data_IF_425754859061
#
_entry.id   IF_425754859061
#
_cell.length_a   1.000
_cell.length_b   1.000
_cell.length_c   1.000
_cell.angle_alpha   90.00
_cell.angle_beta   90.00
_cell.angle_gamma   90.00
#
_symmetry.space_group_name_H-M   'P 1'
#
loop_
_entity.id
_entity.type
_entity.pdbx_description
1 polymer ?
#
# COMPACT_ATOMS: atom_id res chain seq x y z
N UNK A 1 -14.10 -12.22 21.25
CA UNK A 1 -14.31 -10.93 20.29
C UNK A 1 -14.59 -11.27 18.67
N UNK A 2 -15.38 -10.38 18.78
CA UNK A 2 -16.20 -10.25 17.12
C UNK A 2 -15.58 -8.90 16.40
N UNK A 3 -15.55 -8.96 15.28
CA UNK A 3 -15.04 -8.33 14.40
C UNK A 3 -16.41 -8.54 12.85
N UNK A 4 -16.76 -7.17 12.08
CA UNK A 4 -17.18 -7.44 11.17
C UNK A 4 -15.93 -7.91 9.80
N UNK A 5 -16.13 -8.75 9.37
CA UNK A 5 -15.57 -9.31 8.01
C UNK A 5 -16.03 -8.73 6.89
N UNK A 6 -15.58 -8.21 6.12
CA UNK A 6 -15.89 -7.87 4.92
C UNK A 6 -15.92 -9.12 3.71
N UNK A 7 -14.89 -9.81 3.72
CA UNK A 7 -15.00 -11.47 2.60
C UNK A 7 -16.57 -12.16 3.04
N UNK A 8 -16.84 -12.53 4.44
CA UNK A 8 -18.12 -13.08 4.26
C UNK A 8 -19.62 -12.16 5.20
N UNK A 9 -18.80 -10.37 5.17
CA UNK A 9 -20.32 -10.07 5.06
C UNK A 9 -20.75 -10.13 6.99
N UNK A 10 -19.89 -10.63 7.43
CA UNK A 10 -20.98 -11.11 8.82
C UNK A 10 -19.88 -10.45 10.07
N UNK A 11 -20.46 -10.36 11.44
CA UNK A 11 -20.16 -10.39 12.47
C UNK A 11 -19.52 -11.31 12.73
N UNK A 12 -18.55 -11.86 12.98
CA UNK A 12 -17.42 -13.28 13.35
C UNK A 12 -16.92 -13.37 14.71
N UNK A 13 -16.52 -14.29 14.78
CA UNK A 13 -15.46 -14.46 16.38
C UNK A 13 -14.25 -14.54 15.51
N UNK A 14 -13.62 -13.32 16.79
CA UNK A 14 -11.92 -13.53 16.09
C UNK A 14 -11.29 -14.85 16.29
N UNK A 15 -10.51 -15.36 15.80
CA UNK A 15 -9.72 -16.26 15.94
C UNK A 15 -8.22 -16.06 15.06
N UNK A 16 -7.05 -16.13 16.13
CA UNK A 16 -5.99 -15.12 15.76
C UNK A 16 -5.64 -16.73 15.21
N UNK A 17 -4.30 -16.23 13.95
CA UNK A 17 -3.93 -17.63 13.73
C UNK A 17 -2.55 -18.57 14.17
N UNK A 18 -1.95 -17.88 15.51
CA UNK A 18 -1.31 -18.23 16.51
C UNK A 18 -1.76 -18.00 17.90
N UNK A 19 -1.80 -18.73 18.57
CA UNK A 19 -2.74 -18.14 19.86
C UNK A 19 -1.79 -17.30 20.57
N UNK A 20 -2.81 -16.60 21.04
CA UNK A 20 -1.95 -15.32 21.71
C UNK A 20 -1.46 -14.30 20.91
N UNK A 21 -1.88 -14.43 19.59
CA UNK A 21 -0.87 -13.24 19.00
C UNK A 21 -1.83 -13.17 17.84
N UNK A 22 -1.26 -11.88 17.61
CA UNK A 22 -2.03 -10.99 16.74
C UNK A 22 -1.35 -10.70 15.41
N UNK A 23 -1.61 -10.45 14.42
CA UNK A 23 -0.90 -9.93 13.54
C UNK A 23 -1.49 -8.45 12.24
N UNK A 24 -1.69 -7.55 12.24
CA UNK A 24 -2.32 -6.58 11.64
C UNK A 24 -1.40 -5.63 11.29
N UNK A 25 -2.21 -5.92 9.59
CA UNK A 25 -1.41 -4.53 8.47
C UNK A 25 -2.22 -3.52 8.67
N UNK A 26 -2.43 -2.23 8.36
CA UNK A 26 -3.03 -0.93 8.13
C UNK A 26 -2.18 -0.63 7.22
N UNK A 27 -2.36 0.25 6.04
CA UNK A 27 -2.07 0.88 5.21
C UNK A 27 -2.11 2.38 5.71
N UNK A 28 -0.86 2.71 5.83
CA UNK A 28 -0.76 4.12 6.47
C UNK A 28 -0.25 5.59 4.94
N UNK A 29 -0.42 6.76 5.43
CA UNK A 29 -0.57 7.78 4.42
C UNK A 29 0.30 7.70 3.88
N UNK A 30 -0.07 8.69 2.61
CA UNK A 30 1.31 9.11 1.44
C UNK A 30 1.46 10.32 1.99
N UNK A 31 2.65 10.36 1.96
CA UNK A 31 3.52 11.64 2.99
C UNK A 31 3.99 12.99 2.49
N UNK A 32 2.97 13.29 0.98
CA UNK A 32 3.36 14.79 0.61
C UNK A 32 2.44 16.05 1.39
N UNK A 33 2.19 15.95 1.98
CA UNK A 33 1.31 16.79 2.87
C UNK A 33 0.81 16.83 4.91
N UNK A 34 0.50 17.84 5.29
CA UNK A 34 -0.16 17.16 6.64
C UNK A 34 -1.19 16.49 6.26
N UNK A 35 -1.67 15.72 7.71
CA UNK A 35 -2.83 15.01 7.42
C UNK A 35 -4.12 15.89 7.55
N UNK A 36 -5.19 15.38 7.50
CA UNK A 36 -6.87 15.50 7.38
C UNK A 36 -7.55 14.71 8.48
N UNK A 37 -8.57 14.82 8.74
CA UNK A 37 -9.54 14.39 9.55
C UNK A 37 -9.84 12.84 8.90
N UNK A 38 -9.89 12.81 7.55
CA UNK A 38 -9.85 11.58 7.32
C UNK A 38 -8.27 10.36 6.91
N UNK A 39 -7.23 10.87 7.37
CA UNK A 39 -6.33 10.20 7.79
C UNK A 39 -6.53 9.50 9.01
N UNK A 40 -6.25 10.79 10.04
CA UNK A 40 -6.66 10.27 11.31
C UNK A 40 -7.32 9.58 11.43
N UNK A 41 -9.05 9.34 11.32
CA UNK A 41 -9.79 8.19 11.42
C UNK A 41 -9.30 6.94 11.63
N UNK A 42 -8.84 6.18 10.68
CA UNK A 42 -7.75 4.58 10.65
C UNK A 42 -7.33 4.76 11.66
N UNK A 43 -6.18 5.61 11.82
CA UNK A 43 -5.37 5.71 13.14
C UNK A 43 -5.51 5.60 14.07
N UNK A 44 -6.92 6.32 14.60
CA UNK A 44 -7.39 6.31 16.08
C UNK A 44 -8.14 5.05 16.04
N UNK A 45 -8.81 4.17 14.98
CA UNK A 45 -9.74 3.15 15.25
C UNK A 45 -8.72 2.24 15.19
N UNK A 46 -7.50 1.93 14.27
CA UNK A 46 -6.99 0.50 14.38
C UNK A 46 -5.83 0.67 16.34
N UNK A 47 -5.41 2.03 16.47
CA UNK A 47 -4.68 2.27 17.42
C UNK A 47 -5.93 1.77 18.94
N UNK A 48 -7.29 2.12 19.00
CA UNK A 48 -8.12 1.67 19.82
C UNK A 48 -8.24 0.23 19.50
N UNK A 49 -8.61 -0.48 18.27
CA UNK A 49 -8.31 -1.92 18.18
C UNK A 49 -7.02 -2.69 18.76
N UNK A 50 -5.95 -2.29 18.77
CA UNK A 50 -4.71 -2.85 19.05
C UNK A 50 -4.76 -2.95 21.02
N UNK A 51 -5.05 -1.42 20.91
CA UNK A 51 -4.76 -1.44 22.47
C UNK A 51 -6.37 -2.06 23.65
N UNK A 52 -7.27 -2.65 22.41
CA UNK A 52 -7.99 -3.56 23.54
C UNK A 52 -7.69 -4.78 23.11
N UNK A 53 -6.91 -5.08 21.65
CA UNK A 53 -6.48 -6.75 22.21
C UNK A 53 -5.50 -7.02 22.84
N UNK A 54 -4.56 -5.98 22.78
CA UNK A 54 -3.66 -6.04 24.32
C UNK A 54 -4.01 -5.83 25.22
N UNK A 55 -5.14 -5.23 25.89
CA UNK A 55 -5.90 -5.56 27.07
C UNK A 55 -6.90 -6.91 27.11
N UNK A 56 -7.27 -7.60 26.27
CA UNK A 56 -7.59 -8.89 26.48
C UNK A 56 -6.61 -9.77 26.45
N UNK A 57 -5.07 -9.40 26.53
CA UNK A 57 -4.21 -10.22 26.56
C UNK A 57 -3.47 -11.21 25.39
N UNK A 58 -3.89 -10.14 24.19
CA UNK A 58 -2.85 -10.66 22.32
C UNK A 58 -1.62 -9.89 22.54
N UNK A 59 -0.89 -10.56 22.19
CA UNK A 59 0.82 -9.81 21.36
C UNK A 59 0.23 -9.10 20.29
N UNK A 60 0.00 -8.05 20.37
CA UNK A 60 -0.33 -7.40 18.84
C UNK A 60 1.00 -6.71 18.10
N UNK A 61 0.98 -7.80 16.85
CA UNK A 61 2.55 -6.78 16.07
C UNK A 61 1.39 -6.29 14.54
N UNK A 62 1.88 -4.88 15.11
CA UNK A 62 0.97 -3.79 14.25
C UNK A 62 2.40 -3.05 13.04
N UNK A 63 1.87 -3.12 12.28
CA UNK A 63 2.93 -2.77 11.19
C UNK A 63 1.73 -1.85 10.28
N UNK A 64 2.50 -0.33 9.84
CA UNK A 64 1.59 0.59 9.41
C UNK A 64 2.40 1.10 8.63
N UNK A 65 2.64 1.07 6.97
CA UNK A 65 3.64 1.79 6.48
C UNK A 65 3.61 3.26 6.22
N UNK A 66 4.64 4.47 6.06
CA UNK A 66 4.70 5.38 5.00
C UNK A 66 4.73 5.18 3.29
N UNK A 67 4.25 5.49 2.51
CA UNK A 67 4.29 5.76 1.09
C UNK A 67 5.08 6.82 1.03
N UNK A 68 6.41 7.08 0.93
CA UNK A 68 7.14 8.10 0.67
C UNK A 68 7.87 8.32 -0.55
N UNK A 69 7.39 7.36 -1.41
CA UNK A 69 7.33 8.06 -3.07
C UNK A 69 6.13 7.67 -3.91
N UNK A 70 5.88 9.15 -4.74
CA UNK A 70 4.25 8.64 -4.99
C UNK A 70 4.01 10.30 -5.86
N UNK A 71 3.94 10.24 -6.88
CA UNK A 71 3.15 11.02 -8.33
C UNK A 71 2.79 12.22 -7.16
N UNK A 72 2.60 12.64 -5.79
CA UNK A 72 1.90 14.05 -4.93
C UNK A 72 3.45 14.21 -4.59
N UNK A 73 4.29 13.52 -4.02
CA UNK A 73 5.60 13.69 -3.12
C UNK A 73 6.21 14.53 -4.36
N UNK A 74 6.38 13.74 -5.36
CA UNK A 74 7.17 14.58 -6.82
C UNK A 74 6.73 15.92 -7.57
N UNK A 75 5.52 16.06 -7.35
CA UNK A 75 4.65 17.21 -7.80
C UNK A 75 5.04 18.15 -6.67
N UNK A 76 4.90 17.99 -5.52
CA UNK A 76 5.17 18.79 -4.30
C UNK A 76 6.73 19.15 -4.35
N UNK A 77 7.79 18.11 -4.58
CA UNK A 77 8.83 18.66 -4.14
C UNK A 77 9.61 19.63 -5.76
N UNK A 78 8.26 19.32 -6.55
CA UNK A 78 9.03 19.96 -8.12
C UNK A 78 8.20 21.82 -7.59
N UNK A 79 6.98 21.83 -7.15
CA UNK A 79 6.46 23.09 -6.37
C UNK A 79 7.07 23.71 -5.78
N UNK A 80 7.96 23.42 -4.48
CA UNK A 80 8.61 23.77 -3.41
C UNK A 80 10.29 23.97 -3.59
N UNK A 81 11.01 23.24 -5.28
CA UNK A 81 12.15 23.05 -5.49
C UNK A 81 13.05 22.71 -4.59
N UNK A 82 12.14 21.57 -3.66
CA UNK A 82 13.50 20.49 -2.89
C UNK A 82 13.54 18.97 -3.48
N UNK A 83 13.90 18.56 -2.78
CA UNK A 83 13.99 16.70 -3.13
C UNK A 83 12.77 16.19 -2.60
N UNK A 84 12.36 14.74 -3.55
CA UNK A 84 10.53 13.93 -2.79
C UNK A 84 11.17 13.59 -1.59
N UNK A 85 12.44 13.27 -1.18
CA UNK A 85 12.93 12.88 0.29
C UNK A 85 12.68 13.63 1.23
N UNK A 86 13.06 15.16 1.27
CA UNK A 86 12.81 15.98 1.24
C UNK A 86 11.51 16.17 2.24
N UNK A 87 10.28 16.13 1.34
CA UNK A 87 9.02 16.28 1.45
C UNK A 87 8.76 15.30 1.97
N UNK A 88 8.77 13.92 1.89
CA UNK A 88 8.68 12.77 2.55
C UNK A 88 9.20 12.84 4.02
N UNK A 89 9.91 12.99 4.19
CA UNK A 89 11.03 13.03 5.52
C UNK A 89 10.35 14.67 5.92
N UNK A 90 9.92 15.24 5.86
CA UNK A 90 9.15 16.36 6.61
C UNK A 90 7.69 16.10 7.30
N UNK A 91 7.02 15.89 6.14
CA UNK A 91 5.54 14.62 6.69
C UNK A 91 5.01 13.40 7.15
N UNK A 92 6.54 13.01 7.20
CA UNK A 92 6.37 11.55 8.08
C UNK A 92 6.85 12.10 9.69
N UNK A 93 7.62 13.28 9.29
CA UNK A 93 7.61 13.62 11.04
C UNK A 93 6.64 14.31 11.77
N UNK A 94 5.69 15.32 10.59
CA UNK A 94 4.60 16.23 11.06
C UNK A 94 3.31 15.23 10.96
N UNK A 95 3.44 13.90 10.63
CA UNK A 95 2.48 13.14 11.26
C UNK A 95 2.50 12.24 12.30
N UNK A 96 4.36 11.84 12.71
CA UNK A 96 4.17 11.04 13.90
C UNK A 96 3.72 12.28 14.91
N UNK A 97 4.42 13.54 14.42
CA UNK A 97 4.21 14.70 15.80
C UNK A 97 2.06 14.49 15.97
N UNK A 98 1.26 14.62 14.75
CA UNK A 98 -0.16 14.93 15.25
C UNK A 98 -0.37 13.13 15.51
N UNK A 99 -0.28 12.30 15.34
CA UNK A 99 -0.49 10.99 15.66
C UNK A 99 -0.36 10.84 17.28
N UNK A 100 1.01 11.49 17.75
CA UNK A 100 1.56 11.85 19.29
C UNK A 100 -0.07 12.57 19.69
N UNK A 101 0.18 13.81 19.05
CA UNK A 101 -1.01 14.59 19.90
C UNK A 101 -2.29 14.12 19.61
N UNK A 102 -3.23 13.43 18.84
CA UNK A 102 -4.09 12.69 19.19
C UNK A 102 -3.64 11.52 19.78
N UNK A 103 -2.93 10.95 20.52
CA UNK A 103 -2.69 9.90 21.72
C UNK A 103 -2.78 8.36 20.82
N UNK A 104 -2.38 8.38 19.76
CA UNK A 104 -2.00 7.43 19.23
C UNK A 104 -0.57 6.79 19.02
N UNK A 105 -0.48 5.54 19.55
CA UNK A 105 0.95 4.40 19.46
C UNK A 105 1.19 4.72 18.75
N UNK A 106 2.64 4.41 18.42
CA UNK A 106 3.42 4.03 17.28
C UNK A 106 3.11 2.95 16.58
N UNK A 107 2.85 2.14 15.76
CA UNK A 107 2.67 1.14 15.32
C UNK A 107 4.17 0.31 16.04
N UNK A 108 3.84 -1.06 16.12
CA UNK A 108 5.53 -2.30 15.94
C UNK A 108 5.90 -1.35 15.44
N UNK A 109 6.00 -1.36 13.87
CA UNK A 109 7.09 -1.17 12.65
C UNK A 109 6.33 -0.30 12.03
N UNK A 110 7.21 1.03 11.55
CA UNK A 110 6.63 2.17 10.74
C UNK A 110 7.34 1.57 9.14
N UNK A 111 7.33 0.98 7.88
CA UNK A 111 8.31 0.34 7.16
C UNK A 111 7.87 1.59 5.98
N UNK A 112 9.11 2.34 5.01
CA UNK A 112 9.06 3.14 4.34
C UNK A 112 8.90 2.27 3.06
N UNK A 113 8.43 3.17 2.03
CA UNK A 113 8.20 2.30 0.25
C UNK A 113 9.36 2.19 0.04
N UNK A 114 9.86 3.23 -0.31
CA UNK A 114 11.31 3.22 -0.47
C UNK A 114 12.85 2.36 -0.36
N UNK A 115 12.51 1.71 0.94
CA UNK A 115 13.13 1.06 1.78
C UNK A 115 13.19 -0.71 1.31
N UNK A 116 11.68 -0.53 0.40
CA UNK A 116 11.56 -1.69 0.27
C UNK A 116 11.40 -2.54 -1.80
N UNK A 117 11.66 -1.76 -2.21
CA UNK A 117 12.26 -1.79 -3.51
C UNK A 117 12.82 -3.02 -4.15
N UNK A 118 13.71 -3.67 -3.52
CA UNK A 118 14.05 -4.61 -3.55
C UNK A 118 12.82 -6.11 -3.97
N UNK A 119 12.54 -6.23 -2.56
CA UNK A 119 11.02 -6.51 -2.25
C UNK A 119 10.26 -6.47 -3.57
N UNK A 120 9.69 -5.60 -3.96
CA UNK A 120 8.43 -5.47 -5.34
C UNK A 120 8.85 -5.94 -6.06
N UNK A 121 10.34 -5.67 -6.48
CA UNK A 121 11.06 -5.85 -7.84
C UNK A 121 11.11 -7.85 -7.67
N UNK A 122 11.19 -8.20 -6.71
CA UNK A 122 11.24 -10.01 -6.77
C UNK A 122 9.67 -10.19 -6.56
N UNK A 123 8.70 -9.91 -6.11
CA UNK A 123 7.25 -9.95 -6.02
C UNK A 123 6.59 -9.73 -7.26
N UNK A 124 6.99 -8.50 -8.10
CA UNK A 124 6.53 -8.42 -9.32
C UNK A 124 7.25 -9.70 -10.61
N UNK A 125 8.49 -9.49 -10.74
CA UNK A 125 9.40 -10.38 -10.87
C UNK A 125 8.25 -11.87 -10.64
N UNK A 126 8.04 -12.64 -10.41
CA UNK A 126 7.34 -14.16 -9.43
C UNK A 126 5.94 -13.70 -10.68
N UNK A 127 5.36 -12.61 -10.07
CA UNK A 127 3.87 -12.70 -10.95
C UNK A 127 4.19 -12.59 -12.19
N UNK A 128 5.33 -12.11 -13.00
CA UNK A 128 5.27 -11.94 -14.80
C UNK A 128 5.67 -13.42 -14.78
N UNK A 129 6.46 -14.24 -13.88
CA UNK A 129 6.69 -15.62 -14.20
C UNK A 129 5.88 -16.90 -13.92
N UNK A 130 4.74 -16.15 -13.05
CA UNK A 130 3.38 -16.98 -13.25
C UNK A 130 2.71 -16.33 -14.01
N UNK A 131 3.02 -15.51 -15.12
CA UNK A 131 1.84 -14.53 -16.50
C UNK A 131 0.73 -13.84 -15.12
N UNK A 132 0.98 -13.81 -14.50
CA UNK A 132 -0.13 -13.12 -13.82
C UNK A 132 0.05 -11.15 -13.51
N UNK A 133 1.37 -10.54 -14.28
CA UNK A 133 1.96 -9.72 -14.63
C UNK A 133 2.42 -9.35 -15.81
N UNK A 134 2.85 -8.47 -16.52
CA UNK A 134 3.45 -8.38 -18.35
C UNK A 134 4.29 -7.14 -18.49
N UNK A 135 5.41 -6.97 -18.86
CA UNK A 135 5.83 -5.94 -19.40
C UNK A 135 5.65 -5.06 -20.67
N UNK A 136 5.00 -3.56 -20.76
CA UNK A 136 4.89 -2.93 -21.93
C UNK A 136 5.97 -1.90 -21.73
N UNK A 137 7.10 -2.08 -22.76
CA UNK A 137 7.72 -0.61 -22.92
C UNK A 137 8.66 -0.35 -21.48
N UNK A 138 8.26 -1.42 -20.87
CA UNK A 138 9.11 -0.92 -19.19
C UNK A 138 7.93 -0.83 -18.17
N UNK A 139 6.79 -0.92 -18.38
CA UNK A 139 5.48 -0.76 -18.16
C UNK A 139 5.76 -1.63 -17.09
N UNK A 140 5.20 -1.61 -16.07
CA UNK A 140 4.91 -3.72 -15.83
C UNK A 140 3.48 -3.39 -14.86
N UNK A 141 2.57 -4.41 -15.67
CA UNK A 141 1.21 -4.23 -15.31
C UNK A 141 0.92 -5.63 -15.07
N UNK A 142 -0.12 -5.39 -13.94
CA UNK A 142 -1.10 -6.77 -12.81
C UNK A 142 -2.21 -7.30 -14.39
N UNK A 143 -2.47 -8.53 -14.38
CA UNK A 143 -3.61 -9.11 -15.17
C UNK A 143 -4.67 -9.13 -14.30
N UNK A 144 -5.42 -8.14 -13.98
CA UNK A 144 -6.63 -8.34 -13.26
C UNK A 144 -7.20 -9.49 -13.60
N UNK A 145 -8.26 -9.94 -14.88
CA UNK A 145 -8.65 -11.16 -14.91
C UNK A 145 -8.30 -12.42 -15.03
N UNK A 146 -6.58 -12.58 -15.25
CA UNK A 146 -6.45 -13.76 -14.95
C UNK A 146 -6.47 -14.06 -13.35
N UNK A 147 -6.53 -13.30 -12.18
CA UNK A 147 -6.56 -13.70 -10.99
C UNK A 147 -8.22 -13.91 -10.56
N UNK A 148 -8.48 -14.89 -10.72
CA UNK A 148 -10.29 -15.40 -10.79
C UNK A 148 -10.70 -15.43 -9.76
N UNK A 149 -10.08 -14.96 -8.40
CA UNK A 149 -10.28 -14.18 -7.13
C UNK A 149 -10.74 -13.07 -6.58
N UNK A 150 -10.15 -12.15 -7.73
CA UNK A 150 -10.00 -10.70 -7.63
C UNK A 150 -11.55 -10.43 -7.83
N UNK A 151 -11.79 -9.56 -6.64
CA UNK A 151 -12.65 -8.98 -6.60
C UNK A 151 -13.77 -9.48 -5.15
N UNK A 152 -13.16 -10.72 -4.68
CA UNK A 152 -13.60 -11.67 -3.90
C UNK A 152 -14.05 -10.64 -2.51
N UNK A 153 -12.88 -10.62 -1.83
CA UNK A 153 -12.92 -9.50 -0.97
C UNK A 153 -14.16 -8.21 -0.63
N UNK A 154 -14.21 -7.37 -1.84
CA UNK A 154 -14.47 -6.10 -2.63
C UNK A 154 -16.32 -6.60 -2.53
N UNK A 155 -16.50 -7.93 -3.10
CA UNK A 155 -17.72 -8.35 -3.38
C UNK A 155 -17.94 -7.80 -4.69
N UNK A 156 -17.33 -7.12 -5.51
CA UNK A 156 -17.02 -6.84 -6.86
C UNK A 156 -17.49 -7.82 -8.03
N UNK A 157 -18.09 -7.27 -9.15
CA UNK A 157 -18.25 -8.10 -10.27
C UNK A 157 -17.42 -6.79 -11.00
N UNK A 158 -16.16 -8.14 -11.68
CA UNK A 158 -15.46 -7.14 -12.60
C UNK A 158 -16.00 -6.86 -14.10
N UNK A 159 -17.01 -7.13 -14.09
CA UNK A 159 -17.58 -6.68 -15.44
C UNK A 159 -18.30 -5.68 -15.35
N UNK A 160 -18.78 -5.05 -14.20
CA UNK A 160 -19.50 -4.18 -13.61
C UNK A 160 -18.30 -2.86 -13.08
N UNK A 161 -16.84 -2.89 -12.92
CA UNK A 161 -16.04 -2.20 -12.82
C UNK A 161 -15.78 -1.43 -14.36
N UNK A 162 -16.42 -0.37 -14.42
CA UNK A 162 -16.04 0.55 -15.20
C UNK A 162 -14.43 0.97 -15.30
N UNK A 163 -14.07 1.26 -16.17
CA UNK A 163 -12.23 1.69 -16.04
C UNK A 163 -12.42 3.23 -15.75
N UNK A 164 -11.83 3.32 -13.90
CA UNK A 164 -12.17 4.13 -13.22
C UNK A 164 -12.32 5.68 -13.51
N UNK A 165 -13.29 6.41 -13.16
CA UNK A 165 -13.73 7.96 -13.33
C UNK A 165 -12.06 8.93 -12.60
N UNK A 166 -10.83 8.01 -12.65
CA UNK A 166 -10.01 8.96 -12.96
C UNK A 166 -9.16 9.42 -13.95
N UNK A 167 -9.40 10.37 -13.79
CA UNK A 167 -8.74 11.87 -15.12
C UNK A 167 -7.71 11.74 -14.83
N UNK A 168 -6.52 10.48 -13.93
CA UNK A 168 -5.32 10.73 -14.20
C UNK A 168 -5.07 10.11 -15.28
N UNK A 169 -5.02 10.93 -16.40
CA UNK A 169 -3.85 9.99 -17.73
C UNK A 169 -2.48 9.69 -17.31
N UNK A 170 -2.73 8.49 -16.79
CA UNK A 170 -1.55 7.68 -16.63
C UNK A 170 -0.63 7.42 -17.80
N UNK A 171 0.35 8.31 -18.24
CA UNK A 171 1.51 7.68 -19.16
C UNK A 171 1.16 6.55 -19.62
N UNK A 172 0.44 5.69 -20.52
CA UNK A 172 0.70 4.29 -20.93
C UNK A 172 -0.74 3.67 -20.94
N UNK A 173 -1.94 4.30 -20.53
CA UNK A 173 -3.51 3.78 -20.03
C UNK A 173 -3.52 3.02 -21.71
N UNK A 174 -2.90 3.46 -22.66
CA UNK A 174 -3.22 2.97 -23.72
C UNK A 174 -2.40 1.05 -24.54
N UNK A 175 -1.98 0.81 -23.50
CA UNK A 175 -0.97 -0.31 -23.59
C UNK A 175 -1.08 -1.39 -22.75
N UNK A 176 -2.53 -1.48 -22.06
CA UNK A 176 -2.89 -2.27 -21.09
C UNK A 176 -3.45 -3.39 -21.87
N UNK A 177 -3.57 -4.52 -21.72
CA UNK A 177 -4.21 -5.54 -22.33
C UNK A 177 -5.73 -5.95 -21.92
N UNK A 178 -6.10 -4.81 -20.85
CA UNK A 178 -7.11 -4.96 -20.24
C UNK A 178 -7.55 -4.06 -19.57
N UNK A 179 -8.70 -3.11 -19.78
CA UNK A 179 -8.84 -1.48 -18.90
C UNK A 179 -8.96 -1.92 -17.65
N UNK A 180 -9.07 -3.01 -16.67
CA UNK A 180 -9.24 -3.37 -15.08
C UNK A 180 -7.58 -3.44 -14.96
N UNK A 181 -6.19 -3.53 -15.98
CA UNK A 181 -5.08 -3.83 -15.02
C UNK A 181 -4.56 -2.34 -14.89
N UNK A 182 -3.53 -3.02 -13.46
CA UNK A 182 -2.73 -1.52 -12.85
C UNK A 182 -1.90 -1.66 -12.69
N UNK A 183 -1.24 -0.86 -12.60
CA UNK A 183 0.56 -0.71 -13.04
C UNK A 183 1.32 -1.18 -11.41
N UNK A 184 2.12 -1.63 -11.98
CA UNK A 184 3.31 -2.79 -10.71
C UNK A 184 4.46 -2.02 -10.55
N UNK A 185 4.69 -1.53 -11.78
CA UNK A 185 6.09 -0.64 -12.24
C UNK A 185 6.13 0.39 -13.36
N UNK A 186 6.97 1.54 -12.97
CA UNK A 186 6.62 2.48 -14.00
C UNK A 186 7.98 3.13 -14.15
N UNK A 187 8.19 3.00 -15.87
CA UNK A 187 9.36 3.65 -15.98
C UNK A 187 9.46 5.12 -16.00
N UNK A 188 10.98 5.78 -15.18
CA UNK A 188 11.25 7.34 -14.68
C UNK A 188 10.91 7.86 -15.76
N UNK A 189 10.27 9.24 -15.50
CA UNK A 189 10.54 10.22 -16.35
C UNK A 189 11.68 11.77 -15.50
N UNK A 190 12.13 12.53 -16.69
CA UNK A 190 13.20 13.26 -15.89
C UNK A 190 12.45 14.10 -14.80
N UNK A 191 13.92 14.30 -13.96
CA UNK A 191 13.90 14.38 -12.05
C UNK A 191 13.13 13.95 -11.84
N UNK A 192 12.42 12.61 -11.59
CA UNK A 192 12.03 11.43 -10.87
C UNK A 192 12.69 11.05 -10.01
N UNK A 193 12.68 10.61 -9.05
CA UNK A 193 13.12 9.35 -8.34
C UNK A 193 13.00 7.81 -8.98
N UNK A 194 13.98 7.24 -9.05
CA UNK A 194 14.10 5.83 -9.42
C UNK A 194 15.08 4.71 -9.03
N UNK A 195 14.72 3.91 -9.41
CA UNK A 195 15.52 2.65 -9.13
C UNK A 195 15.96 1.67 -10.00
N UNK A 196 17.04 0.56 -10.03
CA UNK A 196 16.96 0.00 -11.30
C UNK A 196 16.14 -1.43 -11.52
N UNK A 197 15.84 -2.23 -12.07
CA UNK A 197 14.88 -3.14 -12.49
C UNK A 197 15.27 -3.71 -13.64
N UNK A 198 14.90 -5.07 -13.72
CA UNK A 198 15.06 -6.05 -15.14
C UNK A 198 14.21 -4.95 -16.07
N UNK A 199 12.84 -4.48 -16.09
CA UNK A 199 12.18 -3.67 -16.98
C UNK A 199 12.91 -2.41 -17.76
N UNK A 200 12.92 -1.57 -16.38
CA UNK A 200 13.27 -0.15 -16.61
C UNK A 200 13.82 0.52 -15.26
N UNK A 201 14.35 1.55 -15.66
CA UNK A 201 14.91 2.20 -14.29
C UNK A 201 13.24 2.73 -14.26
N UNK A 202 13.01 3.21 -12.87
CA UNK A 202 11.67 3.35 -12.57
C UNK A 202 11.40 3.84 -11.34
N UNK A 203 10.10 3.32 -10.68
CA UNK A 203 9.48 3.09 -9.85
C UNK A 203 8.29 2.20 -9.48
N UNK A 204 7.97 1.59 -8.34
CA UNK A 204 7.05 0.68 -7.86
C UNK A 204 5.56 1.80 -8.20
N UNK A 205 4.41 0.70 -8.49
CA UNK A 205 3.06 1.33 -8.55
C UNK A 205 2.23 1.46 -7.47
N UNK A 206 1.78 1.90 -6.53
CA UNK A 206 0.99 2.04 -5.62
C UNK A 206 0.51 0.88 -4.86
N UNK A 207 -0.10 -0.37 -5.38
CA UNK A 207 -0.99 -1.63 -5.02
C UNK A 207 0.38 -2.80 -4.40
N UNK A 208 1.60 -2.75 -5.00
CA UNK A 208 2.73 -4.20 -5.12
C UNK A 208 3.33 -3.49 -3.42
N UNK A 209 2.93 -2.12 -2.67
CA UNK A 209 3.98 -1.56 -1.64
C UNK A 209 3.00 -2.80 -0.30
N UNK A 210 2.04 -2.74 -0.44
CA UNK A 210 1.16 -3.22 1.23
C UNK A 210 1.42 -4.53 0.37
N UNK A 211 1.36 -5.30 -0.44
CA UNK A 211 1.55 -7.03 -0.53
C UNK A 211 2.89 -7.07 0.01
N UNK A 212 4.19 -6.53 -0.19
CA UNK A 212 5.48 -6.85 0.20
C UNK A 212 5.42 -6.22 1.49
N UNK A 213 5.48 -5.55 2.34
CA UNK A 213 5.69 -4.71 3.27
C UNK A 213 4.70 -5.83 4.44
N UNK A 214 3.53 -6.23 3.72
CA UNK A 214 2.61 -7.13 4.94
C UNK A 214 3.46 -8.41 5.06
N UNK A 215 4.02 -9.01 3.38
CA UNK A 215 4.67 -10.20 3.49
C UNK A 215 5.77 -10.52 4.51
N UNK A 216 6.67 -8.75 3.88
CA UNK A 216 7.88 -8.98 4.91
C UNK A 216 7.69 -8.89 6.84
N UNK A 217 6.89 -8.17 6.88
CA UNK A 217 7.13 -7.99 8.58
C UNK A 217 5.91 -8.49 9.13
N UNK A 218 4.84 -9.42 8.55
CA UNK A 218 4.15 -10.75 8.82
C UNK A 218 3.85 -11.58 8.79
N UNK A 219 4.50 -12.05 7.61
CA UNK A 219 3.83 -13.44 6.90
C UNK A 219 3.36 -13.17 6.19
N UNK A 220 3.38 -14.97 5.55
CA UNK A 220 2.51 -15.15 4.25
C UNK A 220 1.08 -15.12 4.58
N UNK A 221 0.70 -15.25 5.94
CA UNK A 221 -1.13 -15.60 6.38
C UNK A 221 -0.95 -13.90 7.45
N UNK A 222 -2.04 -13.67 6.94
CA UNK A 222 -2.28 -12.48 7.94
C UNK A 222 -4.10 -12.29 8.74
#
# INVERSE_FOLDING_TARGET
MKFYNTLTRKKEEFIPLEEGKVKMYVCGPTVYNFIHIGNARPMIVFDTARRYMEYKGYEVNYVSNFTDVDDKIIAKANEEGVTAEEISQRYIAECKKDMADMNVMPATTHPLATQEIDGMIDMISTLIDKGYAYNVNGTVYFRTRRFAEYGKLSHKNLDDLRSGNRSLLVSGEDQKEDPLDFVLWKPKKEGEPYWVSPWSEGRPGWHIECSVMSKKYLGEEI
#
